data_IF_781897658066
#
_entry.id   IF_781897658066
#
_cell.length_a   1.000
_cell.length_b   1.000
_cell.length_c   1.000
_cell.angle_alpha   90.00
_cell.angle_beta   90.00
_cell.angle_gamma   90.00
#
_symmetry.space_group_name_H-M   'P 1'
#
loop_
_entity.id
_entity.type
_entity.pdbx_description
1 polymer ?
#
# COMPACT_ATOMS: atom_id res chain seq x y z
N UNK A 1 -8.97 7.80 5.18
CA UNK A 1 -8.83 6.66 3.53
C UNK A 1 -8.93 5.27 3.72
N UNK A 2 -9.51 4.78 3.08
CA UNK A 2 -9.35 3.25 3.10
C UNK A 2 -8.77 2.45 2.00
N UNK A 3 -7.53 1.54 2.34
CA UNK A 3 -6.87 1.20 1.37
C UNK A 3 -7.15 -0.87 1.89
N UNK A 4 -7.45 -0.99 0.60
CA UNK A 4 -7.62 -2.63 0.03
C UNK A 4 -6.24 -3.16 -0.34
N UNK A 5 -5.49 -4.06 0.40
CA UNK A 5 -4.36 -5.02 0.00
C UNK A 5 -4.93 -6.60 -0.19
N UNK A 6 -4.89 -6.43 -1.68
CA UNK A 6 -5.06 -7.95 -2.37
C UNK A 6 -4.03 -8.53 -2.67
N UNK A 7 -3.61 -9.89 -2.17
CA UNK A 7 -2.46 -10.21 -3.06
C UNK A 7 -2.89 -11.43 -3.74
N UNK A 8 -2.30 -11.37 -4.96
CA UNK A 8 -2.93 -11.80 -5.89
C UNK A 8 -1.32 -12.42 -6.82
N UNK A 9 -1.59 -13.19 -7.89
CA UNK A 9 -0.51 -13.67 -8.82
C UNK A 9 -0.85 -12.51 -10.03
N UNK A 10 0.14 -11.65 -10.53
CA UNK A 10 0.09 -11.01 -11.36
C UNK A 10 1.32 -10.99 -11.90
N UNK A 11 1.69 -10.34 -13.30
CA UNK A 11 2.78 -10.46 -14.52
C UNK A 11 3.81 -10.61 -13.64
N UNK A 12 5.48 -11.12 -14.30
CA UNK A 12 6.48 -11.50 -13.03
C UNK A 12 7.35 -9.48 -13.64
N UNK A 13 6.84 -8.94 -14.44
CA UNK A 13 7.15 -7.55 -14.26
C UNK A 13 6.23 -6.66 -13.64
N UNK A 14 5.57 -6.49 -12.86
CA UNK A 14 4.83 -6.39 -11.78
C UNK A 14 4.78 -6.25 -10.52
N UNK A 15 5.00 -5.23 -9.59
CA UNK A 15 5.19 -5.48 -7.92
C UNK A 15 3.28 -5.31 -7.44
N UNK A 16 3.19 -3.92 -7.82
CA UNK A 16 1.79 -3.79 -7.37
C UNK A 16 0.96 -2.42 -8.13
N UNK A 17 -0.20 -3.07 -7.94
CA UNK A 17 -0.92 -2.07 -8.64
C UNK A 17 -2.17 -0.85 -7.91
N UNK A 18 -1.98 0.36 -8.78
CA UNK A 18 -3.17 1.09 -7.60
C UNK A 18 -4.67 1.20 -8.15
N UNK A 19 -5.64 1.13 -7.66
CA UNK A 19 -6.94 0.88 -8.49
C UNK A 19 -7.90 2.31 -7.74
N UNK A 20 -8.17 3.41 -8.13
CA UNK A 20 -9.49 4.16 -7.06
C UNK A 20 -11.10 3.16 -7.58
N UNK A 21 -11.49 3.00 -6.52
CA UNK A 21 -12.86 2.17 -6.71
C UNK A 21 -14.06 3.89 -6.88
N UNK A 22 -15.00 3.24 -7.24
CA UNK A 22 -16.01 4.44 -7.49
C UNK A 22 -16.69 4.66 -5.86
N UNK A 23 -16.39 3.79 -5.20
CA UNK A 23 -16.72 4.17 -3.53
C UNK A 23 -15.42 5.13 -3.23
N UNK A 24 -15.09 5.34 -3.71
CA UNK A 24 -14.16 6.51 -3.00
C UNK A 24 -12.75 5.90 -2.24
N UNK A 25 -12.49 4.37 -2.03
CA UNK A 25 -11.69 3.68 -1.26
C UNK A 25 -10.68 3.47 -2.03
N UNK A 26 -9.46 3.04 -1.68
CA UNK A 26 -7.99 2.45 -3.04
C UNK A 26 -7.92 0.82 -2.86
N UNK A 27 -8.01 0.29 -3.93
CA UNK A 27 -7.32 -1.26 -3.97
C UNK A 27 -5.83 -1.27 -4.37
N UNK A 28 -5.02 -1.93 -3.81
CA UNK A 28 -3.54 -2.31 -4.36
C UNK A 28 -3.83 -3.63 -4.45
N UNK A 29 -3.20 -3.92 -5.58
CA UNK A 29 -3.40 -5.24 -5.53
C UNK A 29 -1.67 -6.06 -5.48
N UNK A 30 -1.23 -6.43 -5.17
CA UNK A 30 -0.22 -7.06 -4.99
C UNK A 30 0.82 -8.00 -5.12
N UNK A 31 1.66 -8.11 -5.59
CA UNK A 31 2.26 -9.63 -6.77
C UNK A 31 2.38 -11.14 -5.61
N UNK A 32 1.67 -11.82 -5.05
CA UNK A 32 2.03 -12.34 -4.31
C UNK A 32 3.30 -13.35 -4.56
N UNK A 33 3.57 -13.44 -5.82
CA UNK A 33 4.91 -14.28 -6.18
C UNK A 33 6.43 -13.42 -6.34
N UNK A 34 5.92 -11.93 -5.45
CA UNK A 34 7.28 -11.65 -5.31
C UNK A 34 7.84 -11.58 -3.86
N UNK A 35 9.31 -11.10 -3.51
CA UNK A 35 9.56 -11.74 -2.03
C UNK A 35 9.48 -10.43 -1.16
N UNK A 36 9.25 -10.53 -0.03
CA UNK A 36 7.98 -9.62 0.96
C UNK A 36 8.25 -8.21 0.72
N UNK A 37 9.93 -7.97 0.66
CA UNK A 37 11.01 -6.38 0.81
C UNK A 37 10.15 -5.88 -0.45
N UNK A 38 9.95 -6.41 -1.49
CA UNK A 38 9.42 -6.08 -2.44
C UNK A 38 8.78 -6.05 -2.93
N UNK A 39 7.53 -6.73 -2.22
CA UNK A 39 6.17 -6.60 -2.26
C UNK A 39 5.84 -5.15 -1.51
N UNK A 40 6.27 -4.97 -0.30
CA UNK A 40 6.38 -3.53 0.87
C UNK A 40 6.42 -2.57 -0.35
N UNK A 41 7.78 -2.41 -0.91
CA UNK A 41 8.11 -1.79 -1.62
C UNK A 41 7.22 -1.26 -2.62
N UNK A 42 6.38 -2.04 -3.04
CA UNK A 42 5.74 -1.97 -4.32
C UNK A 42 4.06 -1.50 -3.27
N UNK A 43 3.92 -1.74 -2.36
CA UNK A 43 2.61 -0.82 -1.66
C UNK A 43 3.06 0.45 -1.15
N UNK A 44 3.94 0.58 -0.86
CA UNK A 44 4.63 2.03 -0.34
C UNK A 44 5.11 2.78 -1.93
N UNK A 45 4.81 2.48 -2.92
CA UNK A 45 4.56 3.40 -4.17
C UNK A 45 3.54 3.32 -4.62
N UNK A 46 2.83 2.18 -4.63
CA UNK A 46 0.99 2.80 -4.99
C UNK A 46 0.61 3.98 -3.53
N UNK A 47 0.67 3.57 -2.37
CA UNK A 47 0.27 4.82 -1.63
C UNK A 47 1.28 6.03 -1.97
N UNK A 48 2.15 6.58 -2.13
CA UNK A 48 2.60 7.59 -2.80
C UNK A 48 2.37 8.11 -4.00
N UNK A 49 1.77 7.67 -4.77
CA UNK A 49 0.19 7.80 -5.98
C UNK A 49 -1.18 8.04 -5.11
N UNK A 50 -0.81 7.42 -3.96
CA UNK A 50 -2.50 7.91 -3.49
C UNK A 50 -2.68 9.73 -2.57
N UNK A 51 -0.85 9.40 -1.84
CA UNK A 51 -0.45 10.68 -1.15
C UNK A 51 0.11 11.96 -1.98
N UNK A 52 0.26 11.67 -3.35
CA UNK A 52 0.79 12.89 -4.22
C UNK A 52 0.88 14.05 -4.14
N UNK A 53 0.24 14.59 -3.09
CA UNK A 53 -0.41 16.25 -2.92
C UNK A 53 0.05 16.65 -1.22
N UNK A 54 0.24 15.43 -0.39
CA UNK A 54 0.05 16.24 1.07
C UNK A 54 1.10 14.79 1.72
N UNK A 55 2.14 14.39 1.05
CA UNK A 55 3.22 14.07 1.34
C UNK A 55 4.21 14.66 2.26
N UNK A 56 4.39 16.13 2.55
CA UNK A 56 5.05 16.41 3.56
C UNK A 56 4.18 16.33 4.91
N UNK A 57 2.50 16.08 5.01
CA UNK A 57 2.01 15.71 6.32
C UNK A 57 3.24 14.93 7.57
N UNK A 58 3.88 15.36 8.50
CA UNK A 58 4.19 13.97 9.23
C UNK A 58 3.46 12.86 9.59
N UNK A 59 2.50 13.12 9.23
CA UNK A 59 1.60 11.66 9.49
C UNK A 59 1.92 10.82 8.29
N UNK A 60 2.39 11.18 7.22
CA UNK A 60 2.34 10.89 6.29
C UNK A 60 3.77 10.23 6.31
N UNK A 61 5.13 11.13 6.37
CA UNK A 61 6.50 10.98 6.12
C UNK A 61 6.05 9.45 7.25
N UNK A 62 5.99 9.25 8.46
CA UNK A 62 5.90 8.30 9.54
C UNK A 62 5.46 7.28 8.72
N UNK A 63 4.21 6.91 8.42
CA UNK A 63 3.78 5.95 7.42
C UNK A 63 4.99 5.37 6.48
N UNK A 64 5.22 6.44 5.66
CA UNK A 64 6.44 5.65 4.68
C UNK A 64 7.88 5.43 5.38
N UNK A 65 8.07 5.64 6.64
CA UNK A 65 9.27 6.03 7.43
C UNK A 65 8.66 3.80 8.13
N UNK A 66 7.80 4.06 8.93
CA UNK A 66 7.31 2.81 9.43
C UNK A 66 7.07 1.92 8.12
N UNK A 67 6.45 2.04 7.24
CA UNK A 67 6.56 1.02 5.84
C UNK A 67 8.05 0.22 5.21
N UNK A 68 9.08 1.43 5.20
CA UNK A 68 10.37 0.95 4.96
C UNK A 68 11.62 -0.04 6.08
N UNK A 69 10.45 0.37 7.08
CA UNK A 69 11.39 0.06 8.03
C UNK A 69 11.06 -0.63 9.11
N UNK A 70 10.08 -1.75 9.04
CA UNK A 70 9.23 -2.39 10.97
C UNK A 70 8.22 -3.20 10.00
N UNK A 71 7.81 -4.18 10.66
CA UNK A 71 6.91 -5.07 10.66
C UNK A 71 5.12 -5.12 11.34
N UNK A 72 4.90 -4.23 10.83
CA UNK A 72 3.84 -4.25 11.69
C UNK A 72 2.56 -2.74 10.81
N UNK A 73 1.36 -2.62 10.79
CA UNK A 73 0.74 -1.91 9.91
C UNK A 73 -0.79 -1.08 11.18
N UNK A 74 -0.43 -1.62 12.68
CA UNK A 74 -1.73 -1.02 13.11
C UNK A 74 -1.33 0.32 14.05
N UNK A 75 -2.36 1.29 13.41
CA UNK A 75 -2.08 2.70 13.75
C UNK A 75 -1.56 3.71 12.81
N UNK A 76 -2.04 3.62 11.68
CA UNK A 76 -1.77 5.31 11.34
C UNK A 76 -3.32 6.14 11.33
N UNK A 77 -2.99 6.86 11.79
CA UNK A 77 -4.14 7.92 12.31
C UNK A 77 -4.82 8.23 11.10
N UNK A 78 -6.16 8.13 10.33
CA UNK A 78 -6.52 8.40 9.42
C UNK A 78 -5.96 7.72 8.19
N UNK A 79 -5.52 6.05 8.55
CA UNK A 79 -5.75 5.78 7.04
C UNK A 79 -5.90 3.81 7.64
N UNK A 80 -6.89 3.40 7.14
CA UNK A 80 -7.43 2.05 7.47
C UNK A 80 -6.98 1.01 6.38
N UNK A 81 -6.16 -0.09 6.58
CA UNK A 81 -5.67 -1.06 5.55
C UNK A 81 -6.42 -2.30 6.29
N UNK A 82 -7.06 -2.90 4.84
CA UNK A 82 -7.50 -4.42 4.87
C UNK A 82 -6.96 -5.15 3.67
N UNK A 83 -6.92 -6.20 4.76
CA UNK A 83 -6.15 -7.35 3.99
C UNK A 83 -6.75 -8.39 3.34
N UNK A 84 -7.08 -9.21 2.48
CA UNK A 84 -7.10 -10.16 1.72
C UNK A 84 -5.93 -10.92 0.90
N UNK A 85 -6.02 -12.21 1.39
CA UNK A 85 -5.24 -13.07 0.38
C UNK A 85 -6.09 -13.80 -0.33
N UNK A 86 -5.48 -14.08 -1.18
CA UNK A 86 -6.49 -15.32 -2.49
C UNK A 86 -5.33 -16.42 -2.88
#
# INVERSE_FOLDING_TARGET
MNINLIYIKLRKTQTAVLKLNDDGTYTILVNSDKPIDVQRKGILHEIGHILNDDMYSQAHIDLIERMAHARQFDDVEGINFYTHII
#
